data_IF_495322188194
#
_entry.id   IF_495322188194
#
_cell.length_a   1.000
_cell.length_b   1.000
_cell.length_c   1.000
_cell.angle_alpha   90.00
_cell.angle_beta   90.00
_cell.angle_gamma   90.00
#
_symmetry.space_group_name_H-M   'P 1'
#
loop_
_entity.id
_entity.type
_entity.pdbx_description
1 polymer ?
#
# COMPACT_ATOMS: atom_id res chain seq x y z
N UNK A 1 9.77 -16.10 -16.75
CA UNK A 1 10.96 -16.06 -16.16
C UNK A 1 10.92 -16.54 -15.37
N UNK A 2 11.79 -17.42 -14.74
CA UNK A 2 11.32 -17.79 -13.31
C UNK A 2 12.57 -17.48 -12.02
N UNK A 3 12.58 -16.81 -10.90
CA UNK A 3 13.91 -17.02 -9.92
C UNK A 3 14.31 -18.00 -9.73
N UNK A 4 15.74 -18.00 -9.06
CA UNK A 4 16.31 -18.92 -8.66
C UNK A 4 15.38 -19.45 -7.26
N UNK A 5 14.32 -18.96 -6.37
CA UNK A 5 13.75 -19.42 -5.24
C UNK A 5 12.33 -19.15 -5.74
N UNK A 6 12.00 -20.46 -6.08
CA UNK A 6 10.97 -21.37 -6.14
C UNK A 6 9.66 -20.41 -6.04
N UNK A 7 9.39 -19.00 -6.28
CA UNK A 7 8.87 -18.40 -5.86
C UNK A 7 7.37 -17.87 -7.05
N UNK A 8 6.35 -17.67 -7.00
CA UNK A 8 5.74 -17.72 -8.45
C UNK A 8 6.11 -15.72 -8.61
N UNK A 9 5.92 -15.97 -10.12
CA UNK A 9 6.49 -14.18 -10.80
C UNK A 9 4.93 -13.34 -10.48
N UNK A 10 5.16 -13.36 -9.41
CA UNK A 10 3.35 -12.89 -9.38
C UNK A 10 3.79 -11.00 -8.65
N UNK A 11 3.50 -10.19 -8.92
CA UNK A 11 3.10 -9.15 -8.22
C UNK A 11 3.26 -9.25 -6.65
N UNK A 12 3.83 -8.27 -5.72
CA UNK A 12 4.26 -8.73 -4.63
C UNK A 12 3.10 -7.22 -4.72
N UNK A 13 2.94 -6.12 -4.94
CA UNK A 13 2.08 -5.34 -5.22
C UNK A 13 0.84 -4.84 -6.34
N UNK A 14 -0.06 -4.80 -6.32
CA UNK A 14 -1.21 -4.52 -7.34
C UNK A 14 -2.09 -3.69 -6.86
N UNK A 15 -2.83 -2.58 -7.56
CA UNK A 15 -4.04 -1.43 -7.34
C UNK A 15 -4.49 -1.91 -8.72
N UNK A 16 -6.19 -1.41 -8.33
CA UNK A 16 -6.73 -1.19 -9.68
C UNK A 16 -7.48 0.11 -9.21
N UNK A 17 -7.65 0.76 -9.54
CA UNK A 17 -8.17 2.65 -10.10
C UNK A 17 -8.04 3.12 -8.50
N UNK A 18 -7.21 3.37 -7.62
CA UNK A 18 -7.40 3.37 -6.40
C UNK A 18 -7.60 4.53 -6.26
N UNK A 19 -8.64 5.09 -5.18
CA UNK A 19 -9.08 6.30 -5.37
C UNK A 19 -9.40 6.48 -3.79
N UNK A 20 -8.60 7.62 -2.86
CA UNK A 20 -9.15 7.99 -2.11
C UNK A 20 -9.32 9.53 -1.87
N UNK A 21 -10.88 10.08 -1.20
CA UNK A 21 -11.11 11.36 -0.87
C UNK A 21 -10.89 11.39 0.94
N UNK A 22 -10.91 12.68 1.20
CA UNK A 22 -11.09 13.42 2.44
C UNK A 22 -12.43 13.86 1.86
N UNK A 23 -13.45 14.06 2.00
CA UNK A 23 -14.38 15.33 2.38
C UNK A 23 -14.50 15.62 0.73
N UNK A 24 -14.87 16.32 0.21
CA UNK A 24 -14.57 16.63 -1.48
C UNK A 24 -13.33 16.76 -2.28
N UNK A 25 -12.17 16.31 -1.11
CA UNK A 25 -11.04 16.67 -1.85
C UNK A 25 -10.40 15.38 -1.98
N UNK A 26 -9.82 14.92 -3.36
CA UNK A 26 -8.98 13.43 -3.54
C UNK A 26 -7.43 13.54 -3.17
N UNK A 27 -7.15 13.11 -2.46
CA UNK A 27 -5.98 12.64 -1.76
C UNK A 27 -5.15 11.49 -2.54
N UNK A 28 -6.32 10.71 -3.18
CA UNK A 28 -5.52 9.97 -4.04
C UNK A 28 -6.38 9.60 -5.38
N UNK A 29 -5.97 9.68 -6.87
CA UNK A 29 -7.16 9.26 -8.14
C UNK A 29 -6.18 8.78 -8.81
N UNK A 30 -7.10 7.37 -9.11
CA UNK A 30 -7.36 6.67 -9.91
C UNK A 30 -5.97 6.25 -10.11
N UNK A 31 -5.11 5.82 -9.25
CA UNK A 31 -4.06 5.02 -9.26
C UNK A 31 -3.76 3.26 -9.57
N UNK A 32 -3.30 3.53 -10.47
CA UNK A 32 -2.58 1.79 -11.35
C UNK A 32 -1.45 1.63 -10.72
N UNK A 33 -0.87 0.59 -10.11
CA UNK A 33 0.26 0.17 -10.09
C UNK A 33 0.48 -1.15 -9.77
N UNK A 34 1.71 -1.70 -10.38
CA UNK A 34 2.21 -2.84 -10.28
C UNK A 34 3.51 -3.17 -9.87
N UNK A 35 3.60 -3.45 -8.87
CA UNK A 35 5.08 -3.98 -8.38
C UNK A 35 5.57 -5.52 -8.32
N UNK A 36 6.50 -5.52 -8.96
CA UNK A 36 6.57 -7.12 -9.00
C UNK A 36 7.59 -7.90 -7.58
N UNK A 37 7.80 -8.75 -7.32
CA UNK A 37 8.13 -9.56 -6.17
C UNK A 37 9.38 -8.84 -6.28
N UNK A 38 10.42 -8.87 -5.77
CA UNK A 38 11.74 -8.91 -5.27
C UNK A 38 12.35 -7.34 -5.93
N UNK A 39 11.31 -6.71 -5.57
CA UNK A 39 11.72 -5.43 -6.60
C UNK A 39 11.74 -3.83 -5.46
N UNK A 40 12.56 -3.00 -5.77
CA UNK A 40 12.53 -2.12 -4.64
C UNK A 40 11.87 -0.72 -5.33
N UNK A 41 10.71 -0.23 -4.90
CA UNK A 41 10.47 1.02 -5.82
C UNK A 41 10.30 2.08 -4.54
N UNK A 42 10.80 3.01 -5.01
CA UNK A 42 10.62 4.62 -4.74
C UNK A 42 9.22 5.55 -4.96
N UNK A 43 8.17 5.64 -4.06
CA UNK A 43 7.57 6.74 -4.23
C UNK A 43 7.94 8.28 -4.05
N UNK A 44 8.01 9.37 -4.96
CA UNK A 44 8.27 10.66 -5.15
C UNK A 44 7.32 11.50 -5.37
N UNK A 45 7.35 12.72 -4.38
CA UNK A 45 6.27 13.93 -5.65
C UNK A 45 6.47 14.69 -4.45
N UNK A 46 5.92 15.79 -4.61
CA UNK A 46 5.78 16.85 -3.28
C UNK A 46 5.12 16.52 -2.43
N UNK A 47 4.65 17.32 -1.23
CA UNK A 47 4.31 17.30 0.05
C UNK A 47 2.98 17.44 -0.61
N UNK A 48 1.86 16.67 0.38
CA UNK A 48 0.48 16.91 -0.51
C UNK A 48 0.38 15.66 -1.17
N UNK A 49 1.28 15.76 -1.96
CA UNK A 49 0.58 15.15 -3.51
C UNK A 49 0.18 13.67 -3.15
N UNK A 50 -0.15 13.26 -1.63
CA UNK A 50 -0.72 11.84 -1.46
C UNK A 50 -0.12 10.68 -1.29
N UNK A 51 1.22 11.00 -1.09
CA UNK A 51 2.49 9.80 -0.73
C UNK A 51 1.83 8.94 0.50
N UNK A 52 1.57 9.87 1.83
CA UNK A 52 1.97 8.70 2.82
C UNK A 52 0.32 7.98 2.90
N UNK A 53 -1.01 9.21 1.84
CA UNK A 53 -2.56 8.22 2.12
C UNK A 53 -1.98 7.04 0.76
N UNK A 54 -1.28 7.18 -0.05
CA UNK A 54 -1.22 5.72 -1.19
C UNK A 54 -0.34 4.41 0.01
N UNK A 55 0.73 5.00 0.74
CA UNK A 55 1.88 3.88 1.36
C UNK A 55 0.88 3.53 2.58
N UNK A 56 -0.12 3.95 3.41
CA UNK A 56 -1.23 3.69 4.20
C UNK A 56 -2.12 2.87 3.85
N UNK A 57 -2.72 3.41 2.70
CA UNK A 57 -3.54 2.38 1.79
C UNK A 57 -3.06 1.03 1.38
N UNK A 58 -1.57 0.74 1.00
CA UNK A 58 -0.88 -0.11 0.46
C UNK A 58 -0.48 -1.15 1.90
N UNK A 59 -0.46 -0.57 2.80
CA UNK A 59 -0.25 -1.34 3.96
C UNK A 59 -1.21 -1.88 4.88
N UNK A 60 -2.62 -1.67 4.18
CA UNK A 60 -4.03 -1.68 5.09
C UNK A 60 -4.17 -0.81 6.41
N UNK A 61 -3.34 0.37 6.42
CA UNK A 61 -4.09 1.43 7.43
C UNK A 61 -4.94 1.78 7.43
N UNK A 62 -5.37 1.99 5.91
CA UNK A 62 -6.37 2.97 5.52
C UNK A 62 -7.13 2.36 4.29
N UNK A 63 -8.54 2.53 4.19
CA UNK A 63 -8.80 1.70 3.14
C UNK A 63 -9.47 3.18 2.40
N UNK A 64 -9.41 2.41 0.77
CA UNK A 64 -9.24 3.47 -0.26
C UNK A 64 -11.07 3.96 -0.35
N UNK A 65 -11.19 4.97 -0.87
CA UNK A 65 -13.06 5.47 -0.93
C UNK A 65 -13.21 4.77 -2.21
N UNK A 66 -12.40 4.43 -3.53
CA UNK A 66 -12.75 3.63 -4.12
C UNK A 66 -11.44 2.66 -4.95
N UNK A 67 -11.69 1.42 -6.15
CA UNK A 67 -10.64 0.95 -6.28
C UNK A 67 -10.74 -0.39 -5.12
N UNK A 68 -9.31 -1.39 -5.65
CA UNK A 68 -8.59 -2.53 -4.75
C UNK A 68 -7.47 -2.16 -4.64
N UNK A 69 -6.87 -3.04 -3.82
CA UNK A 69 -5.29 -3.24 -3.52
C UNK A 69 -5.27 -4.81 -3.00
N UNK A 70 -4.26 -5.10 -4.14
CA UNK A 70 -3.87 -6.71 -3.41
C UNK A 70 -2.42 -6.91 -3.22
N UNK A 71 -2.00 -7.15 -2.25
CA UNK A 71 -0.64 -7.44 -1.54
C UNK A 71 -0.03 -8.91 -1.27
N UNK A 72 0.60 -9.40 -2.13
CA UNK A 72 1.41 -11.11 -2.11
C UNK A 72 -0.30 -11.80 -2.26
N UNK A 73 -0.77 -11.91 -3.22
CA UNK A 73 -1.59 -12.26 -3.42
C UNK A 73 -3.18 -12.02 -2.79
N UNK A 74 -3.16 -11.45 -1.58
CA UNK A 74 -4.23 -10.66 -0.67
C UNK A 74 -4.76 -9.67 -0.55
N UNK A 75 -5.89 -9.59 -0.95
CA UNK A 75 -7.05 -8.49 -1.22
C UNK A 75 -6.89 -7.36 -0.21
N UNK A 76 -6.70 -6.14 -0.03
CA UNK A 76 -6.96 -5.27 1.90
C UNK A 76 -8.25 -5.04 2.14
N UNK A 77 -8.08 -5.62 3.39
CA UNK A 77 -9.68 -6.02 3.99
C UNK A 77 -10.47 -7.31 3.93
N UNK A 78 -9.64 -8.39 3.42
CA UNK A 78 -10.17 -9.85 3.44
C UNK A 78 -9.60 -10.67 4.55
N UNK A 79 -8.40 -10.40 4.42
CA UNK A 79 -7.60 -11.44 5.72
C UNK A 79 -6.24 -10.55 6.27
N UNK A 80 -7.09 -9.71 7.26
CA UNK A 80 -5.94 -8.75 7.89
C UNK A 80 -4.61 -9.56 8.82
N UNK A 81 -5.01 -10.19 9.22
CA UNK A 81 -3.92 -11.25 9.82
C UNK A 81 -3.03 -11.40 9.02
N UNK A 82 -2.92 -11.93 8.23
CA UNK A 82 -2.42 -12.80 7.26
C UNK A 82 -1.69 -11.60 6.22
N UNK A 83 -1.97 -10.83 5.71
CA UNK A 83 -1.32 -9.32 5.48
C UNK A 83 -0.85 -8.10 6.54
N UNK A 84 -0.73 -8.32 7.75
CA UNK A 84 0.01 -7.88 8.30
C UNK A 84 1.51 -8.53 8.69
N UNK A 85 1.12 -9.97 8.14
CA UNK A 85 2.46 -10.84 8.39
C UNK A 85 3.59 -10.27 7.63
N UNK A 86 3.17 -10.19 6.26
CA UNK A 86 3.60 -9.95 5.49
C UNK A 86 4.20 -8.33 5.06
N UNK A 87 3.57 -7.56 5.56
CA UNK A 87 3.61 -6.17 5.12
C UNK A 87 4.46 -5.18 6.75
N UNK A 88 5.67 -4.58 6.58
CA UNK A 88 5.71 -3.85 7.42
C UNK A 88 5.82 -2.21 6.80
N UNK A 89 5.43 -1.90 7.68
CA UNK A 89 4.87 -0.13 7.74
C UNK A 89 5.52 0.59 8.68
N UNK A 90 6.90 1.55 7.79
CA UNK A 90 7.62 2.56 8.99
C UNK A 90 6.68 3.86 8.87
N UNK A 91 6.03 4.55 10.28
CA UNK A 91 5.76 6.01 9.91
C UNK A 91 6.98 6.57 9.75
N UNK A 92 6.34 8.15 9.01
CA UNK A 92 7.16 9.00 9.01
C UNK A 92 7.82 9.84 10.24
N UNK A 93 6.49 9.35 11.58
CA UNK A 93 6.99 10.15 13.10
C UNK A 93 6.33 8.74 13.85
N UNK A 94 7.51 8.69 15.01
CA UNK A 94 7.30 7.71 15.87
C UNK A 94 6.80 8.39 16.96
N UNK A 95 5.64 8.42 17.42
CA UNK A 95 5.00 8.82 18.46
C UNK A 95 5.00 7.89 19.86
N UNK A 96 6.03 7.88 20.28
CA UNK A 96 5.51 7.28 21.87
C UNK A 96 5.41 8.00 22.43
N UNK A 97 4.28 8.79 22.75
CA UNK A 97 3.33 9.32 23.84
C UNK A 97 3.63 8.42 24.94
N UNK A 98 4.43 9.73 25.88
CA UNK A 98 4.42 9.18 27.39
C UNK A 98 2.98 8.97 27.86
N UNK A 99 2.36 8.28 28.65
CA UNK A 99 0.74 8.12 29.44
C UNK A 99 1.25 9.17 30.80
N UNK A 100 1.18 10.13 30.52
CA UNK A 100 0.87 11.05 31.66
C UNK A 100 -0.78 10.80 31.98
#
# INVERSE_FOLDING_TARGET
>A
MRNRHGGIIGAVISTSNITKYYDAKPAVRNVNLFVPAGETCALIGPNGAGKTTLLKMLAGLLRPTSGKIEVGGIEIGVEPKRLHKMVGYIPDTFGLKDAR
#
